data_IF_649004967218
#
_entry.id   IF_649004967218
#
_cell.length_a   1.000
_cell.length_b   1.000
_cell.length_c   1.000
_cell.angle_alpha   90.00
_cell.angle_beta   90.00
_cell.angle_gamma   90.00
#
_symmetry.space_group_name_H-M   'P 1'
#
loop_
_entity.id
_entity.type
_entity.pdbx_description
1 polymer ?
#
# COMPACT_ATOMS: atom_id res chain seq x y z
N UNK A 1 58.31 37.16 -9.42
CA UNK A 1 58.42 38.03 -8.61
C UNK A 1 57.24 38.84 -7.79
N UNK A 2 57.43 38.78 -6.64
CA UNK A 2 57.01 39.81 -5.77
C UNK A 2 56.16 38.92 -5.03
N UNK A 3 55.79 38.69 -3.89
CA UNK A 3 55.79 38.21 -2.34
C UNK A 3 54.96 39.25 -1.48
N UNK A 4 53.91 39.30 -1.16
CA UNK A 4 53.58 39.69 0.47
C UNK A 4 52.40 38.72 1.17
N UNK A 5 52.11 38.40 1.97
CA UNK A 5 52.53 38.54 3.46
C UNK A 5 51.75 39.44 4.29
N UNK A 6 50.50 39.26 5.00
CA UNK A 6 50.57 39.83 6.19
C UNK A 6 48.98 38.94 6.55
N UNK A 7 49.44 38.62 7.86
CA UNK A 7 48.91 38.34 8.95
C UNK A 7 47.47 39.00 10.01
N UNK A 8 47.15 37.99 10.45
CA UNK A 8 46.06 37.63 11.13
C UNK A 8 45.67 38.71 11.97
N UNK A 9 44.28 38.77 12.53
CA UNK A 9 43.91 39.53 13.91
C UNK A 9 42.97 38.00 14.36
N UNK A 10 42.58 37.99 15.71
CA UNK A 10 41.96 37.73 16.86
C UNK A 10 40.79 38.26 17.04
N UNK A 11 39.98 37.56 17.62
CA UNK A 11 38.72 38.50 18.45
C UNK A 11 37.62 38.27 18.30
N UNK A 12 37.25 37.89 19.18
CA UNK A 12 36.34 37.39 20.26
C UNK A 12 35.03 36.40 20.48
N UNK A 13 35.51 35.97 21.31
CA UNK A 13 33.91 35.38 21.95
C UNK A 13 32.96 35.74 22.45
N UNK A 14 31.55 35.47 21.95
CA UNK A 14 30.45 35.57 22.60
C UNK A 14 29.57 34.33 22.77
N UNK A 15 29.81 34.11 24.15
CA UNK A 15 29.20 33.17 24.94
C UNK A 15 27.42 33.64 24.45
N UNK A 16 26.60 33.00 24.49
CA UNK A 16 25.12 33.33 24.41
C UNK A 16 24.30 31.85 24.78
N UNK A 17 23.99 31.72 25.42
CA UNK A 17 22.84 31.12 26.04
C UNK A 17 22.53 29.14 26.15
N UNK A 18 22.63 28.79 26.71
CA UNK A 18 21.47 26.70 26.19
C UNK A 18 20.64 27.48 26.62
N UNK A 19 19.70 27.64 26.13
CA UNK A 19 18.05 26.91 26.38
C UNK A 19 18.16 25.53 25.60
N UNK A 20 18.63 24.97 27.06
CA UNK A 20 18.09 23.41 27.06
C UNK A 20 16.70 22.83 26.69
N UNK A 21 15.67 22.96 25.54
CA UNK A 21 15.06 22.14 25.71
C UNK A 21 14.99 20.89 25.57
N UNK A 22 14.93 20.53 26.80
CA UNK A 22 14.78 18.80 27.32
C UNK A 22 13.27 18.23 25.90
N UNK A 23 14.04 18.43 24.66
CA UNK A 23 13.39 17.10 23.83
C UNK A 23 13.49 15.52 24.26
N UNK A 24 12.51 15.10 25.19
CA UNK A 24 12.07 13.69 25.57
C UNK A 24 12.69 13.20 24.57
N UNK A 25 13.60 12.83 23.99
CA UNK A 25 14.15 11.46 22.81
C UNK A 25 13.55 9.83 23.37
N UNK A 26 12.37 9.79 23.27
CA UNK A 26 12.52 8.50 22.69
C UNK A 26 13.30 7.44 21.97
N UNK A 27 14.65 7.21 22.81
CA UNK A 27 15.23 6.24 22.08
C UNK A 27 14.50 4.68 21.98
N UNK A 28 14.14 4.42 20.61
CA UNK A 28 13.52 3.63 20.51
C UNK A 28 14.33 2.56 20.08
N UNK A 29 14.81 1.75 21.53
CA UNK A 29 15.95 0.45 21.26
C UNK A 29 15.13 -0.55 20.18
N UNK A 30 16.32 -0.42 19.11
CA UNK A 30 16.15 -0.76 17.77
C UNK A 30 16.16 -2.43 17.85
N UNK A 31 15.97 -3.29 19.10
CA UNK A 31 16.16 -4.60 19.08
C UNK A 31 15.17 -5.30 19.51
N UNK A 32 14.36 -4.43 19.87
CA UNK A 32 12.61 -5.57 20.11
C UNK A 32 11.70 -5.60 18.61
N UNK A 33 12.26 -5.75 17.27
CA UNK A 33 11.29 -6.20 16.05
C UNK A 33 11.06 -7.50 16.38
N UNK A 34 9.08 -7.45 17.00
CA UNK A 34 8.48 -8.63 17.03
C UNK A 34 7.60 -8.58 18.49
N UNK A 35 7.61 -8.01 19.57
CA UNK A 35 6.91 -7.98 20.66
C UNK A 35 6.01 -7.01 20.57
N UNK A 36 4.26 -7.04 19.93
CA UNK A 36 4.00 -6.18 20.61
C UNK A 36 3.18 -6.27 22.12
N UNK A 37 3.67 -4.84 22.63
CA UNK A 37 3.71 -5.29 24.24
C UNK A 37 2.80 -4.86 24.45
N UNK A 38 1.61 -5.99 25.61
CA UNK A 38 0.39 -5.79 25.82
C UNK A 38 0.49 -4.38 26.96
N UNK A 39 -0.19 -3.39 26.42
CA UNK A 39 -0.22 -2.71 27.89
C UNK A 39 -0.81 -2.57 28.97
N UNK A 40 -0.67 -2.54 29.79
CA UNK A 40 -0.81 -2.37 31.53
C UNK A 40 -2.24 -1.65 31.45
N UNK A 41 -2.57 -0.31 30.61
CA UNK A 41 -3.47 -0.28 30.48
C UNK A 41 -3.63 0.56 28.96
N UNK A 42 -5.11 0.18 28.63
CA UNK A 42 -5.12 0.30 27.00
C UNK A 42 -5.37 1.76 26.21
N UNK A 43 -5.06 2.16 25.50
CA UNK A 43 -5.40 2.98 24.88
C UNK A 43 -6.11 4.12 24.16
N UNK A 44 -6.99 5.13 24.29
CA UNK A 44 -7.70 5.33 22.95
C UNK A 44 -7.61 5.75 22.07
N UNK A 45 -7.30 4.71 20.88
CA UNK A 45 -6.62 5.32 19.57
C UNK A 45 -7.45 5.44 18.69
N UNK A 46 -7.94 6.31 18.15
CA UNK A 46 -8.46 6.45 16.73
C UNK A 46 -7.90 5.73 15.79
N UNK A 47 -9.40 4.71 15.68
CA UNK A 47 -9.44 3.46 14.51
C UNK A 47 -8.88 4.26 13.10
N UNK A 48 -7.69 3.58 12.38
CA UNK A 48 -7.22 4.32 11.22
C UNK A 48 -7.69 4.17 10.07
N UNK A 49 -9.21 3.10 9.91
CA UNK A 49 -10.43 2.59 8.94
C UNK A 49 -11.73 3.08 9.24
N UNK A 50 -12.04 4.38 10.25
CA UNK A 50 -12.98 4.67 9.86
C UNK A 50 -14.04 5.51 9.02
N UNK A 51 -13.59 5.13 8.12
CA UNK A 51 -14.00 6.01 6.80
C UNK A 51 -14.03 4.38 6.06
N UNK A 52 -13.55 3.54 6.45
CA UNK A 52 -14.04 1.76 5.89
C UNK A 52 -14.87 1.32 6.49
N UNK A 53 -15.31 1.55 7.99
CA UNK A 53 -16.29 0.37 8.63
C UNK A 53 -17.16 1.38 9.25
N UNK A 54 -17.32 2.72 8.98
CA UNK A 54 -18.22 3.62 10.04
C UNK A 54 -19.41 3.08 10.27
N UNK A 55 -20.06 2.44 9.48
CA UNK A 55 -21.87 1.82 9.68
C UNK A 55 -21.62 0.54 10.57
N UNK A 56 -20.47 -0.17 10.55
CA UNK A 56 -20.42 -1.68 11.15
C UNK A 56 -19.33 -1.99 12.36
N UNK A 57 -18.64 -0.64 12.86
CA UNK A 57 -18.08 -0.94 14.09
C UNK A 57 -18.82 0.41 15.17
N UNK A 58 -20.18 1.11 14.53
CA UNK A 58 -20.83 1.55 15.58
C UNK A 58 -20.39 3.38 15.20
N UNK A 59 -20.41 3.93 16.51
CA UNK A 59 -20.63 5.50 16.04
C UNK A 59 -19.87 5.79 15.74
N UNK A 60 -19.65 7.37 15.12
CA UNK A 60 -18.48 8.06 15.00
C UNK A 60 -17.64 8.48 15.69
N UNK A 61 -17.79 8.21 17.02
CA UNK A 61 -16.66 8.75 18.12
C UNK A 61 -16.46 7.97 18.44
N UNK A 62 -16.49 6.63 18.76
CA UNK A 62 -16.06 5.47 19.25
C UNK A 62 -15.00 4.88 19.36
N UNK A 63 -14.25 5.00 19.94
CA UNK A 63 -12.38 5.12 20.47
C UNK A 63 -12.51 3.44 21.07
N UNK A 64 -12.34 2.85 20.30
CA UNK A 64 -12.05 1.34 21.19
C UNK A 64 -10.55 1.28 21.67
N UNK A 65 -10.88 1.33 23.10
CA UNK A 65 -9.61 0.79 24.16
C UNK A 65 -8.61 -0.55 23.14
N UNK A 66 -7.24 0.28 23.00
CA UNK A 66 -6.18 -0.70 22.21
C UNK A 66 -5.75 -1.70 23.38
N UNK A 67 -5.31 -2.40 23.62
CA UNK A 67 -4.22 -3.57 24.08
C UNK A 67 -3.06 -3.49 23.68
N UNK A 68 -3.16 -3.65 22.56
CA UNK A 68 -2.09 -3.32 21.54
C UNK A 68 -1.64 -2.94 20.39
N UNK A 69 -1.12 -1.51 21.08
CA UNK A 69 -1.11 -0.45 19.43
C UNK A 69 0.01 -0.87 18.30
N UNK A 70 -0.49 -0.61 17.21
CA UNK A 70 0.76 -0.75 16.13
C UNK A 70 0.75 0.30 15.30
N UNK A 71 2.23 0.37 15.58
CA UNK A 71 2.44 1.49 14.29
C UNK A 71 2.99 1.01 13.19
N UNK A 72 2.60 1.19 11.62
CA UNK A 72 3.43 0.79 10.34
C UNK A 72 4.15 1.75 10.01
N UNK A 73 5.68 1.18 10.20
CA UNK A 73 6.52 1.74 9.16
C UNK A 73 6.80 1.87 7.96
N UNK A 74 6.52 0.86 7.77
CA UNK A 74 6.68 0.41 5.67
C UNK A 74 5.17 -0.44 5.78
N UNK A 75 4.62 -0.16 4.98
CA UNK A 75 3.72 -0.87 4.38
C UNK A 75 3.64 -1.52 3.01
N UNK A 76 5.01 -2.37 2.35
CA UNK A 76 5.23 -3.00 1.31
C UNK A 76 4.05 -4.33 1.21
N UNK A 77 2.95 -4.47 0.75
CA UNK A 77 2.27 -5.64 0.64
C UNK A 77 2.24 -6.05 -0.92
N UNK A 78 1.95 -7.35 -0.86
CA UNK A 78 1.53 -7.77 -2.42
C UNK A 78 -0.01 -8.77 -1.74
N UNK A 79 -0.49 -8.62 -2.67
CA UNK A 79 -1.99 -9.01 -3.01
C UNK A 79 -2.08 -9.96 -3.98
N UNK A 80 -2.24 -11.42 -3.93
CA UNK A 80 -1.96 -12.61 -4.85
C UNK A 80 -3.85 -12.85 -5.49
N UNK A 81 -3.79 -12.98 -6.24
CA UNK A 81 -5.12 -13.30 -6.74
C UNK A 81 -5.31 -14.32 -8.02
N UNK A 82 -5.03 -15.37 -7.32
CA UNK A 82 -5.36 -16.80 -8.63
C UNK A 82 -6.53 -17.22 -9.21
N UNK A 83 -7.64 -17.04 -8.36
CA UNK A 83 -8.73 -16.82 -8.55
C UNK A 83 -10.05 -16.32 -8.81
N UNK A 84 -11.39 -16.56 -9.28
CA UNK A 84 -12.00 -15.63 -9.63
C UNK A 84 -13.13 -15.71 -8.78
N UNK A 85 -13.24 -16.17 -7.42
CA UNK A 85 -14.04 -15.89 -6.60
C UNK A 85 -14.45 -14.67 -5.85
N UNK A 86 -16.11 -14.77 -5.68
CA UNK A 86 -16.21 -13.29 -5.36
C UNK A 86 -17.18 -13.49 -4.13
N UNK A 87 -17.50 -12.31 -3.40
CA UNK A 87 -17.93 -12.34 -1.99
C UNK A 87 -19.68 -12.91 -2.61
N UNK A 88 -20.68 -12.83 -1.66
CA UNK A 88 -21.66 -12.81 -1.57
C UNK A 88 -22.39 -11.97 -2.48
N UNK A 89 -21.81 -10.51 -2.53
CA UNK A 89 -22.25 -9.56 -3.55
C UNK A 89 -21.78 -9.59 -5.35
N UNK A 90 -20.93 -10.40 -5.17
CA UNK A 90 -20.39 -10.57 -6.61
C UNK A 90 -18.90 -9.72 -6.65
N UNK A 91 -18.29 -9.36 -5.78
CA UNK A 91 -16.78 -8.44 -5.25
C UNK A 91 -15.97 -9.30 -5.19
N UNK A 92 -14.47 -8.89 -6.12
CA UNK A 92 -13.41 -9.57 -6.11
C UNK A 92 -13.39 -9.47 -4.76
N UNK A 93 -12.92 -10.19 -3.73
CA UNK A 93 -12.30 -10.36 -2.32
C UNK A 93 -10.86 -9.26 -2.32
N UNK A 94 -10.01 -9.95 -3.34
CA UNK A 94 -8.44 -9.14 -3.56
C UNK A 94 -8.52 -7.64 -4.07
N UNK A 95 -9.18 -7.44 -5.25
CA UNK A 95 -9.45 -5.90 -5.68
C UNK A 95 -10.01 -5.30 -4.25
N UNK A 96 -10.76 -5.46 -3.89
CA UNK A 96 -11.66 -4.82 -2.45
C UNK A 96 -10.92 -4.55 -1.36
N UNK A 97 -9.82 -5.79 -1.26
CA UNK A 97 -9.01 -5.18 0.42
C UNK A 97 -7.81 -4.49 -0.47
N UNK A 98 -7.15 -4.73 -1.36
CA UNK A 98 -6.51 -3.84 -2.16
C UNK A 98 -6.69 -2.18 -1.89
N UNK A 99 -7.79 -1.83 -2.46
CA UNK A 99 -8.65 -0.73 -2.77
C UNK A 99 -8.76 -0.36 -1.01
N UNK A 100 -9.27 -1.25 -0.11
CA UNK A 100 -9.38 -1.05 0.87
C UNK A 100 -8.10 -0.25 1.99
N UNK A 101 -7.07 -1.09 1.85
CA UNK A 101 -5.56 -1.20 2.14
C UNK A 101 -4.98 0.59 1.74
N UNK A 102 -5.38 0.77 0.41
CA UNK A 102 -4.76 1.77 0.05
C UNK A 102 -5.37 2.82 0.26
N UNK A 103 -6.99 2.83 0.97
CA UNK A 103 -7.71 3.87 1.15
C UNK A 103 -7.25 4.46 2.75
N UNK A 104 -6.47 3.18 3.82
CA UNK A 104 -6.27 3.79 5.02
C UNK A 104 -4.75 3.79 5.04
N UNK A 105 -3.81 3.82 3.97
CA UNK A 105 -2.60 4.47 3.99
C UNK A 105 -2.56 5.47 3.23
N UNK A 106 -3.40 5.74 2.37
CA UNK A 106 -3.44 7.24 2.31
C UNK A 106 -4.01 8.29 3.07
N UNK A 107 -5.07 7.83 4.40
CA UNK A 107 -5.42 8.36 5.11
C UNK A 107 -3.93 8.47 5.80
N UNK A 108 -3.66 7.29 6.71
CA UNK A 108 -2.12 7.40 7.31
C UNK A 108 -0.97 8.48 6.65
N UNK A 109 -0.70 8.57 5.36
CA UNK A 109 0.09 9.56 4.80
C UNK A 109 -0.70 11.07 4.80
N UNK A 110 -2.00 11.17 4.69
CA UNK A 110 -2.10 12.41 5.26
C UNK A 110 -2.08 13.29 6.44
N UNK A 111 -2.12 12.24 7.26
CA UNK A 111 -1.98 12.50 8.80
C UNK A 111 -0.45 12.52 8.92
N UNK A 112 0.64 12.45 8.35
CA UNK A 112 1.69 12.38 8.99
C UNK A 112 2.81 11.02 9.36
N UNK A 113 1.68 10.25 9.20
CA UNK A 113 1.90 8.67 10.16
C UNK A 113 2.90 7.70 9.29
N UNK A 114 2.98 7.75 8.12
CA UNK A 114 3.37 6.94 7.33
C UNK A 114 3.82 7.92 6.07
N UNK A 115 5.42 7.68 5.67
CA UNK A 115 5.87 8.38 4.29
C UNK A 115 5.53 7.61 3.30
N UNK A 116 4.86 8.52 2.05
CA UNK A 116 4.41 8.05 0.89
C UNK A 116 5.60 6.94 0.29
N UNK A 117 6.47 6.88 0.40
CA UNK A 117 8.05 6.13 -0.06
C UNK A 117 7.66 4.71 0.93
N UNK A 118 7.54 5.15 2.10
CA UNK A 118 7.41 3.27 3.04
C UNK A 118 6.00 2.42 2.23
N UNK A 119 4.82 3.35 1.86
CA UNK A 119 4.21 2.63 0.88
C UNK A 119 4.28 2.16 -0.24
N UNK A 120 4.09 0.88 -0.26
CA UNK A 120 3.87 0.12 -2.00
C UNK A 120 3.20 -1.12 -2.10
N UNK A 121 1.92 -1.17 -2.27
CA UNK A 121 1.11 -2.10 -2.72
C UNK A 121 0.67 -2.43 -4.03
N UNK A 122 0.67 -3.98 -4.36
CA UNK A 122 0.80 -4.82 -5.56
C UNK A 122 -0.15 -5.67 -5.62
N UNK A 123 -0.78 -5.22 -6.34
CA UNK A 123 -1.97 -6.53 -6.81
C UNK A 123 -1.29 -7.51 -8.05
N UNK A 124 -0.99 -9.03 -7.61
CA UNK A 124 -1.32 -9.88 -8.97
C UNK A 124 -1.86 -10.52 -9.05
N UNK A 125 -2.19 -10.42 -10.27
CA UNK A 125 -3.53 -11.28 -10.76
C UNK A 125 -2.87 -12.60 -11.66
N UNK A 126 -3.30 -13.37 -11.66
CA UNK A 126 -3.26 -15.00 -12.70
C UNK A 126 -4.03 -15.49 -12.51
N UNK A 127 -4.02 -16.95 -13.15
CA UNK A 127 -5.12 -17.98 -12.91
C UNK A 127 -6.29 -17.54 -13.40
N UNK A 128 -7.75 -17.58 -12.87
CA UNK A 128 -8.77 -17.17 -13.16
C UNK A 128 -9.16 -15.81 -13.04
N UNK A 129 -8.65 -15.63 -11.91
CA UNK A 129 -8.73 -13.57 -11.73
C UNK A 129 -8.11 -12.86 -12.88
N UNK A 130 -7.96 -13.25 -13.58
CA UNK A 130 -7.24 -12.65 -14.48
C UNK A 130 -8.00 -12.22 -15.29
N UNK A 131 -9.77 -12.45 -15.68
CA UNK A 131 -10.79 -12.29 -16.45
C UNK A 131 -11.28 -11.02 -15.96
N UNK A 132 -10.78 -10.72 -14.49
CA UNK A 132 -11.27 -8.96 -14.00
C UNK A 132 -10.59 -8.27 -14.47
N UNK A 133 -9.37 -8.20 -15.26
CA UNK A 133 -8.75 -7.42 -16.10
C UNK A 133 -9.31 -7.16 -17.75
N UNK A 134 -9.40 -8.54 -17.95
CA UNK A 134 -9.92 -8.67 -19.63
C UNK A 134 -11.24 -7.68 -19.67
N UNK A 135 -11.32 -7.12 -20.92
CA UNK A 135 -12.89 -6.44 -21.69
C UNK A 135 -13.70 -7.87 -22.15
N UNK A 136 -14.90 -7.50 -22.01
CA UNK A 136 -15.66 -6.37 -20.99
C UNK A 136 -15.46 -6.51 -19.54
N UNK A 137 -15.08 -5.55 -19.06
CA UNK A 137 -14.51 -5.86 -17.57
C UNK A 137 -16.17 -5.55 -16.55
N UNK A 138 -16.79 -6.64 -15.57
CA UNK A 138 -17.40 -6.73 -15.00
C UNK A 138 -18.00 -5.40 -13.95
N UNK A 139 -18.89 -4.41 -14.00
CA UNK A 139 -19.00 -3.12 -13.35
C UNK A 139 -18.92 -3.09 -12.12
N UNK A 140 -18.83 -4.13 -10.81
CA UNK A 140 -18.58 -4.09 -9.55
C UNK A 140 -16.92 -4.25 -9.81
N UNK A 141 -16.34 -5.15 -10.29
CA UNK A 141 -14.46 -5.27 -10.51
C UNK A 141 -13.68 -3.77 -11.67
N UNK A 142 -14.49 -3.22 -12.33
CA UNK A 142 -14.26 -2.20 -13.18
C UNK A 142 -13.92 -0.97 -11.83
N UNK A 143 -15.07 -0.61 -10.67
CA UNK A 143 -15.16 -0.23 -10.30
C UNK A 143 -14.39 0.09 -9.07
N UNK A 144 -13.71 -1.27 -8.32
CA UNK A 144 -12.26 -1.48 -7.40
C UNK A 144 -11.09 -0.58 -8.55
N UNK A 145 -10.68 -1.82 -9.64
CA UNK A 145 -9.85 -1.09 -10.24
C UNK A 145 -9.64 0.37 -10.91
N UNK A 146 -10.68 1.04 -11.18
CA UNK A 146 -10.86 2.77 -11.26
C UNK A 146 -10.42 3.15 -9.99
N UNK A 147 -11.07 2.55 -8.62
CA UNK A 147 -10.37 2.96 -7.78
C UNK A 147 -9.18 2.70 -7.23
N UNK A 148 -8.61 1.92 -7.44
CA UNK A 148 -7.25 1.76 -7.55
C UNK A 148 -6.52 2.65 -8.02
N UNK A 149 -6.80 3.29 -8.99
CA UNK A 149 -6.22 3.54 -10.80
C UNK A 149 -6.21 5.57 -9.26
N UNK A 150 -7.32 5.93 -9.09
CA UNK A 150 -7.38 7.16 -8.27
C UNK A 150 -6.44 6.94 -7.56
N UNK A 151 -6.42 6.54 -6.11
CA UNK A 151 -5.71 6.50 -5.40
C UNK A 151 -3.75 6.31 -5.77
N UNK A 152 -3.60 5.88 -6.86
CA UNK A 152 -2.47 5.91 -7.28
C UNK A 152 -2.13 7.11 -7.68
N UNK A 153 -3.31 7.90 -8.95
CA UNK A 153 -2.62 9.31 -9.13
C UNK A 153 -2.96 10.48 -7.55
N UNK A 154 -3.43 10.40 -6.59
CA UNK A 154 -3.96 10.93 -5.83
C UNK A 154 -2.48 10.25 -4.62
N UNK A 155 -1.21 9.64 -5.02
CA UNK A 155 -0.15 9.73 -4.50
C UNK A 155 0.16 8.39 -3.49
N UNK A 156 -0.99 7.65 -3.94
CA UNK A 156 -0.11 6.15 -3.01
C UNK A 156 0.21 5.52 -3.96
N UNK A 157 1.28 5.10 -3.43
CA UNK A 157 1.94 3.44 -4.11
C UNK A 157 1.54 2.71 -4.14
N UNK A 158 0.43 2.41 -5.25
CA UNK A 158 -0.18 0.89 -5.50
C UNK A 158 -0.93 0.93 -6.92
N UNK A 159 -0.79 -0.50 -7.26
CA UNK A 159 -0.56 -0.88 -8.73
C UNK A 159 -1.42 -2.01 -9.12
N UNK A 160 -1.69 -2.21 -9.89
CA UNK A 160 -2.19 -3.89 -10.44
C UNK A 160 -1.47 -3.92 -11.51
N UNK A 161 -0.59 -5.45 -11.07
CA UNK A 161 -0.31 -6.27 -12.40
C UNK A 161 -0.96 -7.97 -12.75
N UNK A 162 -0.90 -7.75 -14.04
CA UNK A 162 -1.32 -9.29 -15.15
C UNK A 162 -0.11 -10.11 -14.98
N UNK A 163 -0.25 -11.50 -14.87
CA UNK A 163 0.71 -12.16 -15.01
C UNK A 163 0.98 -12.52 -16.65
N UNK A 164 1.92 -12.56 -17.09
CA UNK A 164 1.89 -12.65 -18.70
C UNK A 164 2.12 -14.39 -18.91
N UNK A 165 2.64 -15.58 -17.83
CA UNK A 165 1.89 -16.70 -18.47
C UNK A 165 1.12 -17.23 -18.32
N UNK A 166 0.76 -16.65 -17.93
CA UNK A 166 -1.44 -16.66 -17.41
C UNK A 166 -1.95 -16.49 -18.84
N UNK A 167 -1.57 -14.74 -19.02
CA UNK A 167 -2.23 -14.45 -20.18
C UNK A 167 -1.86 -15.04 -21.77
N UNK A 168 -0.30 -15.84 -21.39
CA UNK A 168 -0.26 -16.58 -22.87
C UNK A 168 -1.32 -18.02 -22.47
N UNK A 169 -1.35 -18.39 -21.47
CA UNK A 169 -1.96 -19.56 -21.68
C UNK A 169 -3.49 -19.28 -21.96
N UNK A 170 -3.91 -18.48 -21.34
CA UNK A 170 -5.60 -17.78 -22.00
C UNK A 170 -5.40 -17.49 -23.19
N UNK A 171 -4.42 -17.22 -23.93
CA UNK A 171 -4.15 -16.43 -25.37
C UNK A 171 -4.66 -14.85 -25.46
N UNK A 172 -4.39 -13.87 -24.29
CA UNK A 172 -4.99 -12.82 -24.11
C UNK A 172 -3.09 -12.18 -24.37
N UNK A 173 -3.66 -10.88 -24.70
CA UNK A 173 -2.40 -9.65 -25.04
C UNK A 173 -2.56 -8.74 -24.28
N UNK A 174 -2.06 -7.59 -24.39
CA UNK A 174 -2.13 -5.92 -23.52
C UNK A 174 -3.53 -5.50 -23.82
N UNK A 175 -3.86 -5.80 -25.59
CA UNK A 175 -5.11 -5.02 -26.07
C UNK A 175 -6.54 -5.43 -25.71
N UNK A 176 -6.13 -7.15 -24.85
CA UNK A 176 -7.39 -7.74 -24.09
C UNK A 176 -7.63 -6.55 -22.62
N UNK A 177 -6.66 -5.90 -22.15
CA UNK A 177 -6.59 -5.72 -20.51
C UNK A 177 -7.52 -4.32 -20.73
N UNK A 178 -8.01 -3.90 -20.12
CA UNK A 178 -8.89 -2.88 -19.74
C UNK A 178 -8.51 -1.37 -19.77
N UNK A 179 -6.79 -1.67 -19.04
CA UNK A 179 -6.78 -0.13 -19.39
C UNK A 179 -5.36 -0.41 -20.88
N UNK A 180 -6.22 -0.80 -21.90
CA UNK A 180 -5.00 -0.78 -22.81
C UNK A 180 -6.30 -0.34 -23.88
N UNK A 181 -5.71 0.06 -25.10
CA UNK A 181 -6.48 0.13 -26.69
C UNK A 181 -6.19 -0.73 -27.48
N UNK A 182 -6.65 -0.43 -28.78
CA UNK A 182 -7.24 -1.92 -29.43
C UNK A 182 -5.50 -2.53 -30.20
N UNK A 183 -4.66 -1.59 -30.04
CA UNK A 183 -3.35 -1.81 -30.55
C UNK A 183 -2.35 -2.28 -29.16
N UNK A 184 -3.05 -2.64 -27.94
CA UNK A 184 -2.21 -2.81 -26.99
C UNK A 184 -1.19 -1.56 -26.44
N UNK A 185 -1.66 -0.85 -26.57
CA UNK A 185 -0.84 0.56 -26.17
C UNK A 185 -1.68 1.32 -24.61
N UNK A 186 -1.60 1.73 -23.93
CA UNK A 186 -1.87 2.31 -22.71
C UNK A 186 -3.14 3.44 -23.10
N UNK A 187 -4.25 2.95 -22.62
CA UNK A 187 -5.28 3.87 -22.83
C UNK A 187 -5.52 5.04 -21.93
N UNK A 188 -5.34 6.19 -22.12
CA UNK A 188 -5.24 7.01 -21.42
C UNK A 188 -6.84 7.54 -20.69
N UNK A 189 -7.85 6.92 -21.32
CA UNK A 189 -8.98 7.04 -20.75
C UNK A 189 -9.54 6.30 -19.42
N UNK A 190 -8.68 5.23 -19.61
CA UNK A 190 -8.82 4.07 -18.65
C UNK A 190 -8.60 5.06 -16.98
N UNK A 191 -7.72 5.52 -17.09
CA UNK A 191 -7.44 6.80 -15.83
C UNK A 191 -6.12 6.07 -15.12
N UNK A 192 -5.41 4.94 -15.90
CA UNK A 192 -4.61 4.23 -15.06
C UNK A 192 -4.29 3.20 -15.94
N UNK A 193 -3.05 2.34 -15.14
CA UNK A 193 -2.43 1.28 -16.56
C UNK A 193 -2.25 -0.14 -15.46
N UNK A 194 -2.57 -1.47 -15.67
CA UNK A 194 -2.57 -2.29 -15.40
C UNK A 194 -0.69 -2.86 -16.17
N UNK A 195 0.03 -3.21 -15.00
CA UNK A 195 1.09 -3.74 -15.61
C UNK A 195 1.40 -5.26 -15.81
N UNK A 196 2.45 -5.54 -16.66
CA UNK A 196 2.33 -7.02 -17.03
C UNK A 196 3.72 -7.32 -16.50
N UNK A 197 3.57 -8.51 -15.47
CA UNK A 197 4.87 -9.41 -14.79
C UNK A 197 5.24 -10.40 -15.63
N UNK A 198 6.52 -10.70 -15.52
CA UNK A 198 6.49 -12.01 -16.42
C UNK A 198 6.11 -13.22 -16.29
N UNK A 199 6.00 -13.78 -14.65
CA UNK A 199 5.02 -14.69 -13.99
C UNK A 199 5.01 -14.20 -12.46
N UNK A 200 3.89 -14.88 -11.76
CA UNK A 200 3.31 -14.05 -10.61
C UNK A 200 4.25 -14.88 -9.56
N UNK A 201 4.50 -16.38 -9.56
CA UNK A 201 5.66 -16.81 -8.96
C UNK A 201 7.00 -16.76 -8.70
N UNK A 202 7.56 -15.93 -9.85
CA UNK A 202 8.93 -15.24 -10.02
C UNK A 202 8.47 -13.63 -9.31
N UNK A 203 7.45 -13.17 -9.60
CA UNK A 203 7.55 -11.95 -9.15
C UNK A 203 7.05 -11.88 -7.38
N UNK A 204 6.11 -12.77 -7.27
CA UNK A 204 6.07 -12.67 -5.78
C UNK A 204 7.45 -13.39 -4.32
N UNK A 205 7.97 -14.51 -4.87
CA UNK A 205 9.36 -14.47 -4.53
C UNK A 205 10.34 -13.48 -4.22
N UNK A 206 10.74 -12.57 -5.28
CA UNK A 206 11.18 -11.41 -5.45
C UNK A 206 10.63 -10.16 -4.41
N UNK A 207 9.10 -10.13 -4.48
CA UNK A 207 8.88 -9.08 -3.45
C UNK A 207 8.52 -9.12 -2.23
N UNK A 208 8.70 -11.11 -1.65
CA UNK A 208 9.00 -11.86 -0.38
C UNK A 208 10.20 -11.64 -0.03
N UNK A 209 11.00 -11.44 -0.51
CA UNK A 209 12.86 -11.35 -0.66
C UNK A 209 12.68 -9.83 -0.53
N UNK A 210 12.43 -8.81 -0.48
CA UNK A 210 12.48 -7.38 -0.46
C UNK A 210 11.36 -6.93 0.89
N UNK A 211 11.03 -7.87 1.23
CA UNK A 211 10.24 -7.41 2.47
C UNK A 211 8.60 -6.95 2.54
N UNK A 212 8.18 -7.70 1.24
CA UNK A 212 6.83 -7.60 1.32
C UNK A 212 6.02 -8.60 1.76
N UNK A 213 4.92 -8.09 2.70
CA UNK A 213 3.68 -8.90 3.47
C UNK A 213 3.08 -9.49 2.06
N UNK A 214 3.22 -10.74 1.96
CA UNK A 214 1.73 -11.62 1.37
C UNK A 214 0.98 -11.79 1.75
N UNK A 215 -0.07 -11.61 1.05
CA UNK A 215 -1.76 -11.37 1.32
C UNK A 215 -2.35 -12.67 -0.22
N UNK A 216 -2.68 -14.00 0.54
CA UNK A 216 -3.38 -14.89 -0.04
C UNK A 216 -5.15 -14.58 -0.04
N UNK A 217 -5.67 -14.11 -1.84
CA UNK A 217 -6.80 -13.46 -1.83
C UNK A 217 -7.89 -14.22 -2.49
N UNK A 218 -7.31 -15.86 -2.57
CA UNK A 218 -8.10 -16.57 -3.32
C UNK A 218 -8.99 -17.29 -3.15
N UNK A 219 -9.07 -17.59 -1.54
CA UNK A 219 -10.37 -18.58 -0.73
C UNK A 219 -11.35 -17.94 -0.12
N UNK A 220 -12.34 -18.43 -0.57
CA UNK A 220 -13.53 -18.23 -0.01
C UNK A 220 -13.41 -18.90 1.46
N UNK A 221 -13.21 -18.16 3.11
CA UNK A 221 -13.19 -19.19 3.65
C UNK A 221 -14.86 -19.26 4.35
N UNK A 222 -15.83 -18.87 3.68
CA UNK A 222 -17.03 -19.80 4.09
C UNK A 222 -17.92 -20.50 2.64
N UNK A 223 -16.58 -21.45 2.81
CA UNK A 223 -16.85 -22.62 2.31
C UNK A 223 -18.37 -23.06 2.52
N UNK A 224 -19.07 -22.85 1.07
CA UNK A 224 -20.02 -23.72 0.48
C UNK A 224 -19.83 -24.98 0.15
N UNK A 225 -19.69 -26.02 0.64
CA UNK A 225 -19.71 -27.42 0.08
C UNK A 225 -20.63 -27.31 -1.03
#
# INVERSE_FOLDING_TARGET
MKKSNGKFLVGSAILLGVLTSSSVAFAADSNNAGQNEILDQCQYLPLATNQAFPKKFGAKNTTVCVDIPVQVEKAKMVFNMDTDTVDGKGNSNGLKHMLMMGSVMKEQIAKGLIKPENVDIIGIMHGSALKWLVKPVPPQQKKFIEGIFKLKREGVNIHIEACAAAMNGAHLTKKNLFSYDANGNPDPKAGGRIYVNQGAFARELYLENHGYAYFEEGYDYHGKK
#
